data_IF_313369646816
#
_entry.id   IF_313369646816
#
_cell.length_a   1.000
_cell.length_b   1.000
_cell.length_c   1.000
_cell.angle_alpha   90.00
_cell.angle_beta   90.00
_cell.angle_gamma   90.00
#
_symmetry.space_group_name_H-M   'P 1'
#
loop_
_entity.id
_entity.type
_entity.pdbx_description
1 polymer ?
#
# COMPACT_ATOMS: atom_id res chain seq x y z
N UNK A 1 -3.31 1.86 23.63
CA UNK A 1 -2.35 0.33 23.60
C UNK A 1 -3.01 -0.23 22.25
N UNK A 2 -2.59 -0.88 21.69
CA UNK A 2 -2.68 -2.00 20.73
C UNK A 2 -2.58 -3.34 21.22
N UNK A 3 -3.34 -4.07 20.91
CA UNK A 3 -3.18 -5.65 21.04
C UNK A 3 -3.25 -6.69 20.05
N UNK A 4 -2.04 -6.00 18.92
CA UNK A 4 -1.90 -6.91 17.76
C UNK A 4 -0.28 -6.51 17.40
N UNK A 5 -0.02 -8.04 17.53
CA UNK A 5 1.71 -8.17 17.37
C UNK A 5 1.81 -8.05 15.94
N UNK A 6 2.67 -7.08 15.86
CA UNK A 6 3.53 -7.03 14.44
C UNK A 6 3.99 -8.18 13.78
N UNK A 7 3.89 -8.23 12.86
CA UNK A 7 3.72 -9.35 11.69
C UNK A 7 4.05 -9.18 10.48
N UNK A 8 5.26 -9.10 9.98
CA UNK A 8 5.71 -8.66 8.64
C UNK A 8 4.93 -9.36 7.19
N UNK A 9 4.03 -10.19 7.53
CA UNK A 9 3.31 -11.19 6.62
C UNK A 9 1.78 -10.66 6.79
N UNK A 10 1.05 -10.11 8.00
CA UNK A 10 -0.32 -9.67 8.27
C UNK A 10 -0.52 -8.43 8.23
N UNK A 11 -0.39 -7.85 9.85
CA UNK A 11 -0.30 -6.48 10.23
C UNK A 11 1.28 -6.07 10.63
N UNK A 12 1.54 -4.49 10.60
CA UNK A 12 2.30 -3.91 11.24
C UNK A 12 1.84 -2.81 11.53
N UNK A 13 2.50 -2.48 13.25
CA UNK A 13 2.22 -0.93 13.94
C UNK A 13 2.87 -0.05 13.05
N UNK A 14 2.23 1.49 13.38
CA UNK A 14 2.97 2.58 13.19
C UNK A 14 4.40 2.85 14.15
N UNK A 15 4.38 2.72 14.46
CA UNK A 15 5.81 2.32 15.57
C UNK A 15 7.07 1.14 14.52
N UNK A 16 6.29 -0.06 14.26
CA UNK A 16 7.14 -0.49 13.54
C UNK A 16 7.95 -0.08 12.22
N UNK A 17 6.57 0.60 11.45
CA UNK A 17 6.89 1.03 10.35
C UNK A 17 7.86 2.19 10.65
N UNK A 18 7.85 2.96 11.24
CA UNK A 18 8.79 4.09 11.89
C UNK A 18 9.96 3.91 11.83
N UNK A 19 10.47 2.83 11.92
CA UNK A 19 11.62 2.07 13.10
C UNK A 19 12.01 1.49 11.70
N UNK A 20 10.98 1.20 10.71
CA UNK A 20 11.93 0.35 9.23
C UNK A 20 11.86 1.21 8.40
N UNK A 21 11.73 2.55 8.66
CA UNK A 21 12.15 3.13 6.63
C UNK A 21 13.33 3.54 6.15
N UNK A 22 14.46 3.49 6.71
CA UNK A 22 15.60 3.67 6.31
C UNK A 22 16.03 1.88 6.12
N UNK A 23 14.90 0.87 6.03
CA UNK A 23 15.38 -0.37 5.34
C UNK A 23 15.87 -0.54 3.97
N UNK A 24 16.80 -0.61 3.72
CA UNK A 24 16.60 -0.78 2.07
C UNK A 24 15.66 -2.41 1.61
N UNK A 25 15.69 -2.79 2.36
CA UNK A 25 14.58 -4.17 1.45
C UNK A 25 13.01 -3.93 1.91
N UNK A 26 12.65 -2.70 2.13
CA UNK A 26 11.59 -2.50 2.71
C UNK A 26 10.89 -1.95 1.43
N UNK A 27 9.62 -1.82 1.27
CA UNK A 27 8.89 -1.16 0.17
C UNK A 27 7.74 -0.86 0.80
N UNK A 28 7.25 0.43 0.66
CA UNK A 28 6.42 1.21 1.29
C UNK A 28 4.67 1.15 0.05
N UNK A 29 3.32 1.05 0.00
CA UNK A 29 2.77 1.19 -1.15
C UNK A 29 1.90 1.61 -0.25
N UNK A 30 1.28 2.49 -1.00
CA UNK A 30 -0.35 3.70 -0.51
C UNK A 30 -0.92 2.92 -1.98
N UNK A 31 -2.18 1.95 -1.58
CA UNK A 31 -3.04 1.74 -1.79
C UNK A 31 -4.58 2.22 -1.58
N UNK A 32 -4.48 3.45 -1.51
CA UNK A 32 -5.49 4.48 -1.25
C UNK A 32 -6.69 4.04 -2.87
N UNK A 33 -7.95 4.22 -2.54
CA UNK A 33 -8.92 3.94 -3.58
C UNK A 33 -10.04 4.85 -2.89
N UNK A 34 -10.66 5.82 -3.28
CA UNK A 34 -12.16 6.12 -2.84
C UNK A 34 -13.21 5.63 -3.91
N UNK A 35 -14.67 5.55 -3.35
CA UNK A 35 -15.56 5.25 -4.04
C UNK A 35 -16.20 7.22 -4.77
N UNK A 36 -16.69 6.88 -5.65
CA UNK A 36 -16.72 8.63 -6.82
C UNK A 36 -17.98 9.48 -5.72
N UNK A 37 -18.71 8.85 -5.25
CA UNK A 37 -19.26 9.71 -3.98
C UNK A 37 -18.83 10.02 -3.03
N UNK A 38 -17.34 9.55 -2.85
CA UNK A 38 -16.99 10.35 -1.88
C UNK A 38 -16.09 11.73 -2.24
N UNK A 39 -16.23 11.76 -3.13
CA UNK A 39 -15.33 12.94 -4.13
C UNK A 39 -14.09 13.48 -3.41
N UNK A 40 -13.43 12.03 -3.87
CA UNK A 40 -11.72 12.28 -3.34
C UNK A 40 -11.15 11.86 -4.84
N UNK A 41 -10.03 12.92 -4.87
CA UNK A 41 -8.38 12.32 -5.21
C UNK A 41 -7.22 12.14 -4.99
N UNK A 42 -7.33 10.30 -4.65
CA UNK A 42 -6.39 9.84 -3.92
C UNK A 42 -5.23 10.16 -4.58
N UNK A 43 -5.04 10.09 -6.06
CA UNK A 43 -3.59 10.30 -6.72
C UNK A 43 -3.06 11.94 -6.20
N UNK A 44 -3.98 12.62 -6.27
CA UNK A 44 -3.69 14.20 -5.87
C UNK A 44 -3.11 13.95 -3.98
N UNK A 45 -4.08 13.75 -3.44
CA UNK A 45 -4.09 13.57 -2.05
C UNK A 45 -2.47 12.74 -2.02
N UNK A 46 -1.78 11.50 -2.44
CA UNK A 46 -0.77 11.43 -2.23
C UNK A 46 0.38 12.16 -2.87
N UNK A 47 0.03 12.87 -3.77
CA UNK A 47 1.33 13.76 -4.75
C UNK A 47 1.52 14.81 -3.02
N UNK A 48 0.63 15.23 -2.67
CA UNK A 48 0.44 16.30 -1.67
C UNK A 48 1.04 15.77 -0.10
N UNK A 49 0.93 14.44 -0.32
CA UNK A 49 1.56 13.77 1.19
C UNK A 49 1.72 12.43 1.64
N UNK A 50 2.46 11.80 1.30
CA UNK A 50 2.36 10.19 1.27
C UNK A 50 3.72 9.78 2.81
N UNK A 51 3.67 8.52 3.07
CA UNK A 51 4.88 8.20 4.05
C UNK A 51 6.35 7.58 3.44
N UNK A 52 7.27 8.21 3.58
CA UNK A 52 8.46 8.70 2.73
C UNK A 52 8.43 7.27 2.67
N UNK A 53 9.21 7.20 1.16
CA UNK A 53 9.27 5.99 0.20
C UNK A 53 8.24 5.73 -0.12
N UNK A 54 6.55 5.96 0.12
CA UNK A 54 5.44 5.25 -0.61
C UNK A 54 5.35 5.28 -2.06
N UNK A 55 4.99 4.42 -2.62
CA UNK A 55 4.78 4.21 -3.83
C UNK A 55 3.20 3.81 -3.79
N UNK A 56 2.55 5.02 -5.17
CA UNK A 56 1.02 4.74 -5.23
C UNK A 56 0.84 3.76 -6.50
N UNK A 57 -0.28 2.94 -5.90
CA UNK A 57 -0.91 1.41 -6.25
C UNK A 57 -1.79 2.05 -6.86
N UNK A 58 -2.32 1.92 -8.56
CA UNK A 58 -3.42 2.38 -8.92
C UNK A 58 -4.20 1.19 -9.19
N UNK A 59 -5.05 1.07 -7.60
CA UNK A 59 -6.47 -0.32 -8.13
C UNK A 59 -6.85 -0.28 -9.38
N UNK A 60 -7.55 1.08 -10.10
CA UNK A 60 -8.11 1.35 -11.23
C UNK A 60 -7.45 0.60 -12.10
N UNK A 61 -5.95 0.59 -12.40
CA UNK A 61 -5.18 0.54 -13.81
C UNK A 61 -4.56 -1.42 -13.32
N UNK A 62 -3.99 -1.44 -12.16
CA UNK A 62 -3.62 -2.90 -11.92
C UNK A 62 -5.05 -3.37 -11.20
N UNK A 63 -5.81 -4.63 -12.37
CA UNK A 63 -6.82 -4.89 -12.28
C UNK A 63 -7.37 -5.47 -13.38
N UNK A 64 -7.64 -6.39 -13.53
CA UNK A 64 -8.53 -7.43 -15.11
C UNK A 64 -9.48 -6.65 -15.77
N UNK A 65 -8.68 -5.39 -17.30
CA UNK A 65 -9.72 -4.76 -17.35
C UNK A 65 -10.28 -5.60 -18.51
N UNK A 66 -10.12 -6.70 -18.45
CA UNK A 66 -11.34 -7.42 -19.55
C UNK A 66 -12.68 -8.21 -18.75
N UNK A 67 -12.30 -7.79 -17.32
CA UNK A 67 -13.86 -8.49 -16.19
C UNK A 67 -14.13 -6.88 -16.85
N UNK A 68 -15.95 -7.52 -16.78
CA UNK A 68 -16.87 -6.39 -16.36
C UNK A 68 -17.00 -5.71 -14.99
N UNK A 69 -16.71 -6.94 -14.31
CA UNK A 69 -16.55 -6.78 -12.77
C UNK A 69 -15.42 -5.95 -12.54
N UNK A 70 -15.68 -4.53 -11.49
CA UNK A 70 -14.38 -3.89 -11.52
C UNK A 70 -13.46 -4.17 -10.59
N UNK A 71 -12.08 -3.62 -10.57
CA UNK A 71 -11.39 -4.40 -9.25
C UNK A 71 -11.05 -5.95 -9.67
N UNK A 72 -11.43 -6.55 -10.59
CA UNK A 72 -10.94 -7.97 -10.29
C UNK A 72 -9.30 -8.21 -10.29
N UNK A 73 -8.67 -8.91 -9.73
CA UNK A 73 -7.46 -9.16 -9.43
C UNK A 73 -6.90 -9.28 -10.58
N UNK A 74 -5.61 -8.35 -11.15
CA UNK A 74 -5.33 -8.40 -12.28
C UNK A 74 -4.65 -9.57 -12.93
N UNK A 75 -4.61 -9.96 -14.45
CA UNK A 75 -3.25 -11.47 -14.51
C UNK A 75 -1.99 -11.31 -14.12
N UNK A 76 -1.74 -12.64 -13.31
CA UNK A 76 -0.21 -12.29 -13.63
C UNK A 76 0.71 -11.30 -13.44
N UNK A 77 0.60 -11.70 -15.27
CA UNK A 77 1.71 -11.12 -16.02
C UNK A 77 1.96 -9.37 -15.99
N UNK A 78 0.32 -8.96 -15.87
CA UNK A 78 0.11 -8.09 -15.49
C UNK A 78 0.58 -7.37 -14.40
N UNK A 79 0.51 -8.05 -13.29
CA UNK A 79 0.95 -7.85 -11.83
C UNK A 79 2.04 -7.33 -11.47
N UNK A 80 2.97 -8.42 -11.86
CA UNK A 80 4.50 -8.29 -11.90
C UNK A 80 5.19 -7.54 -12.27
N UNK A 81 4.09 -7.18 -13.49
CA UNK A 81 5.05 -5.80 -15.01
C UNK A 81 4.69 -4.49 -14.11
N UNK A 82 3.96 -4.24 -13.72
CA UNK A 82 3.69 -3.16 -12.77
C UNK A 82 4.04 -3.26 -11.51
N UNK A 83 4.39 -3.97 -10.64
CA UNK A 83 5.22 -3.93 -9.17
C UNK A 83 6.69 -4.11 -9.60
N UNK A 84 7.45 -4.42 -10.68
CA UNK A 84 8.66 -3.95 -11.27
C UNK A 84 8.87 -2.51 -11.11
N UNK A 85 8.04 -2.07 -12.21
CA UNK A 85 7.97 -0.51 -12.60
C UNK A 85 7.81 0.19 -11.42
N UNK A 86 7.21 -0.13 -10.66
CA UNK A 86 7.44 0.55 -8.96
C UNK A 86 8.36 -0.07 -8.11
N UNK A 87 9.23 -0.62 -8.61
CA UNK A 87 10.67 -0.87 -8.25
C UNK A 87 10.12 -2.08 -6.90
N UNK A 88 9.06 -3.36 -7.20
CA UNK A 88 9.08 -4.05 -6.00
C UNK A 88 9.40 -5.27 -6.79
N UNK A 89 9.76 -6.05 -5.75
CA UNK A 89 10.55 -7.46 -6.53
C UNK A 89 9.88 -8.65 -5.12
N UNK A 90 10.57 -9.50 -5.36
CA UNK A 90 10.49 -10.66 -4.50
C UNK A 90 11.09 -11.20 -3.55
N UNK A 91 12.45 -9.78 -3.34
CA UNK A 91 12.77 -9.94 -2.46
C UNK A 91 12.80 -8.76 -1.17
N UNK A 92 11.84 -7.92 -1.77
CA UNK A 92 11.29 -6.68 -0.85
C UNK A 92 10.58 -7.23 0.39
N UNK A 93 10.46 -6.67 1.23
CA UNK A 93 9.53 -6.61 2.40
C UNK A 93 8.58 -5.81 2.36
N UNK A 94 6.70 -5.90 1.86
CA UNK A 94 6.31 -4.74 1.40
C UNK A 94 5.21 -4.47 2.59
N UNK A 95 4.65 -3.45 2.54
CA UNK A 95 3.98 -2.98 3.51
C UNK A 95 3.06 -1.92 3.15
N UNK A 96 1.83 -2.37 3.22
CA UNK A 96 0.35 -1.85 2.53
C UNK A 96 -0.36 -0.56 3.12
N UNK A 97 -0.73 0.05 2.86
CA UNK A 97 -1.30 1.00 3.53
C UNK A 97 -2.58 2.43 2.85
N UNK A 98 -3.66 2.28 3.07
CA UNK A 98 -4.73 3.40 2.57
C UNK A 98 -4.75 4.86 3.45
N UNK A 99 -6.01 5.80 2.72
CA UNK A 99 -5.86 7.04 3.42
C UNK A 99 -7.55 6.93 3.97
N UNK A 100 -8.11 5.55 4.22
CA UNK A 100 -9.26 5.03 5.16
C UNK A 100 -8.85 4.31 6.58
N UNK A 101 -7.80 3.70 6.35
CA UNK A 101 -7.21 2.92 7.67
C UNK A 101 -7.06 1.48 7.35
N UNK A 102 -8.27 0.95 7.04
CA UNK A 102 -7.73 -0.61 6.44
C UNK A 102 -8.92 -0.99 5.25
N UNK A 103 -8.95 -0.07 4.45
CA UNK A 103 -9.95 -0.18 3.44
C UNK A 103 -9.90 -0.54 2.31
N UNK A 104 -8.88 -0.59 1.21
CA UNK A 104 -8.04 -1.01 0.30
C UNK A 104 -7.09 -1.36 0.35
N UNK A 105 -6.13 -1.31 1.53
CA UNK A 105 -4.88 -1.97 1.84
C UNK A 105 -5.09 -3.52 2.10
N UNK A 106 -6.10 -4.37 2.09
CA UNK A 106 -6.10 -5.04 2.67
C UNK A 106 -6.38 -5.72 1.59
N UNK A 107 -7.51 -5.29 0.62
CA UNK A 107 -7.63 -5.74 -1.11
C UNK A 107 -6.34 -6.25 -1.70
N UNK A 108 -5.40 -4.80 -1.78
CA UNK A 108 -3.88 -5.24 -2.41
C UNK A 108 -3.49 -6.26 -2.02
N UNK A 109 -3.58 -6.80 -0.08
CA UNK A 109 -2.74 -7.18 0.50
C UNK A 109 -2.89 -8.75 0.20
N UNK A 110 -4.04 -8.70 -0.40
CA UNK A 110 -5.07 -10.23 -0.85
C UNK A 110 -4.12 -10.66 -2.14
N UNK A 111 -4.22 -9.16 -3.27
CA UNK A 111 -3.83 -9.27 -4.42
C UNK A 111 -2.28 -10.33 -4.25
N UNK A 112 -1.28 -9.31 -3.44
CA UNK A 112 -0.02 -10.12 -3.18
C UNK A 112 -0.01 -11.52 -3.00
N UNK A 113 -0.98 -11.99 -1.99
CA UNK A 113 -0.87 -13.27 -1.54
C UNK A 113 -1.29 -14.27 -2.57
N UNK A 114 -2.49 -13.78 -3.51
CA UNK A 114 -2.72 -14.52 -4.84
C UNK A 114 -1.43 -14.93 -5.63
N UNK A 115 -0.82 -14.07 -5.78
CA UNK A 115 0.53 -14.14 -6.58
C UNK A 115 1.79 -14.95 -6.11
N UNK A 116 1.58 -15.31 -4.87
CA UNK A 116 2.30 -16.02 -4.09
C UNK A 116 3.42 -15.49 -2.96
N UNK A 117 3.05 -13.71 -3.09
CA UNK A 117 4.04 -12.93 -2.11
C UNK A 117 3.49 -13.31 -0.91
N UNK A 118 4.74 -13.48 0.20
CA UNK A 118 4.10 -13.73 1.70
C UNK A 118 4.44 -12.44 2.54
N UNK A 119 5.71 -12.02 1.91
CA UNK A 119 6.10 -11.08 2.86
C UNK A 119 5.99 -9.70 2.65
N UNK A 120 4.18 -9.62 3.01
CA UNK A 120 3.63 -8.31 2.65
C UNK A 120 2.48 -7.99 3.87
N UNK A 121 2.06 -6.96 4.62
CA UNK A 121 1.87 -6.80 5.63
C UNK A 121 0.63 -5.34 5.68
N UNK A 122 -0.34 -5.11 6.53
CA UNK A 122 -0.73 -3.78 6.24
C UNK A 122 -0.53 -3.15 7.23
N UNK A 123 -0.51 -1.88 7.22
CA UNK A 123 0.20 -0.94 8.09
C UNK A 123 -1.45 -0.38 8.90
N UNK A 124 -1.54 -0.80 10.28
CA UNK A 124 -2.42 -1.05 11.21
C UNK A 124 -2.64 0.88 11.33
N UNK A 125 -4.32 1.11 11.09
CA UNK A 125 -4.42 2.61 11.07
C UNK A 125 -4.55 3.17 9.88
N UNK A 126 -3.58 2.54 9.19
CA UNK A 126 -3.58 3.40 7.98
C UNK A 126 -2.53 5.25 7.90
N UNK A 127 -2.69 5.48 6.93
CA UNK A 127 -2.75 6.87 6.36
C UNK A 127 -3.14 7.60 7.94
N UNK A 128 -4.71 7.62 8.22
CA UNK A 128 -5.07 8.53 9.20
C UNK A 128 -4.06 8.46 10.71
N UNK A 129 -3.48 7.44 11.04
CA UNK A 129 -3.42 7.27 12.36
C UNK A 129 -1.88 7.28 12.53
N UNK A 130 -1.21 7.58 10.85
CA UNK A 130 -0.01 7.76 10.89
C UNK A 130 0.11 9.74 10.75
N UNK A 131 -0.66 9.97 10.43
CA UNK A 131 -0.52 11.60 10.43
C UNK A 131 -1.14 12.06 12.22
N UNK A 132 -2.14 10.99 12.57
CA UNK A 132 -2.45 11.57 13.61
C UNK A 132 -1.48 11.67 14.60
N UNK A 133 -0.24 10.85 14.78
CA UNK A 133 1.03 10.66 15.41
C UNK A 133 1.64 11.61 15.39
N UNK A 134 1.58 12.80 13.77
CA UNK A 134 2.55 13.34 13.51
C UNK A 134 3.56 12.94 13.16
N UNK A 135 3.88 11.51 12.79
CA UNK A 135 5.01 11.43 12.09
C UNK A 135 5.31 11.87 10.63
N UNK A 136 6.54 11.64 10.01
CA UNK A 136 7.01 12.29 8.66
C UNK A 136 5.93 11.93 7.44
N UNK A 137 5.65 13.03 6.99
CA UNK A 137 5.17 12.85 5.59
C UNK A 137 6.12 13.25 4.49
N UNK A 138 6.32 13.04 2.83
CA UNK A 138 6.93 14.12 2.31
C UNK A 138 5.99 13.74 0.55
N UNK A 139 6.21 14.66 -0.21
CA UNK A 139 5.58 15.18 -1.10
C UNK A 139 5.76 14.78 -2.30
N UNK A 140 7.80 14.42 -2.19
CA UNK A 140 8.34 13.86 -3.66
C UNK A 140 8.27 12.42 -3.58
N UNK A 141 8.06 12.17 -5.20
CA UNK A 141 7.89 10.77 -5.58
C UNK A 141 9.84 10.13 -5.29
N UNK A 142 9.32 8.82 -4.63
CA UNK A 142 10.09 8.12 -3.91
C UNK A 142 11.50 7.68 -5.34
N UNK A 143 12.48 7.71 -5.25
CA UNK A 143 13.71 7.48 -5.31
C UNK A 143 14.00 6.43 -6.07
#
# INVERSE_FOLDING_TARGET
MTLIADDPKTPVSTDWLAAHLSDPDLRIIDASWALPAMERDVKAEYAAGHIPGARFFDIDEISDQRSELPHMAAPPEKFVSRLRAMGVGDGHQVVIYDCLGLFSAARVWWNFRLMGKTDVAVLDGGLPKWKAEGRPLEDMPPV
#
